data_IF_544307488063
#
_entry.id   IF_544307488063
#
_cell.length_a   1.000
_cell.length_b   1.000
_cell.length_c   1.000
_cell.angle_alpha   90.00
_cell.angle_beta   90.00
_cell.angle_gamma   90.00
#
_symmetry.space_group_name_H-M   'P 1'
#
loop_
_entity.id
_entity.type
_entity.pdbx_description
1 polymer ?
#
# COMPACT_ATOMS: atom_id res chain seq x y z
N UNK A 1 1.99 -1.55 15.40
CA UNK A 1 1.76 -2.90 14.50
C UNK A 1 1.04 -1.84 13.27
N UNK A 2 0.21 -1.18 12.65
CA UNK A 2 -0.55 -0.43 12.01
C UNK A 2 0.68 -0.10 10.78
N UNK A 3 1.89 -0.03 10.96
CA UNK A 3 2.85 0.25 9.77
C UNK A 3 3.51 -0.75 9.92
N UNK A 4 3.28 -2.40 10.11
CA UNK A 4 3.85 -3.73 9.91
C UNK A 4 3.38 -4.02 8.43
N UNK A 5 1.84 -4.38 8.50
CA UNK A 5 1.64 -4.33 7.12
C UNK A 5 2.03 -4.09 6.10
N UNK A 6 1.80 -2.16 5.60
CA UNK A 6 2.58 -1.92 4.53
C UNK A 6 3.55 -2.22 4.06
N UNK A 7 4.79 -2.15 5.42
CA UNK A 7 6.23 -2.38 5.36
C UNK A 7 6.50 -3.92 5.06
N UNK A 8 5.46 -4.85 5.04
CA UNK A 8 5.57 -6.41 4.54
C UNK A 8 5.34 -6.27 3.39
N UNK A 9 3.93 -5.84 2.35
CA UNK A 9 3.36 -5.64 1.46
C UNK A 9 4.54 -5.04 0.57
N UNK A 10 5.60 -4.04 0.66
CA UNK A 10 6.38 -3.63 0.38
C UNK A 10 7.58 -4.77 0.45
N UNK A 11 7.80 -5.41 1.38
CA UNK A 11 9.00 -6.52 0.89
C UNK A 11 8.60 -7.30 -0.39
N UNK A 12 7.21 -7.88 -0.23
CA UNK A 12 6.66 -9.18 -1.11
C UNK A 12 6.79 -7.64 -2.34
N UNK A 13 6.24 -6.81 -2.68
CA UNK A 13 6.61 -6.28 -3.57
C UNK A 13 7.81 -6.01 -4.32
N UNK A 14 8.80 -5.76 -3.25
CA UNK A 14 10.19 -6.02 -3.67
C UNK A 14 10.74 -7.25 -4.25
N UNK A 15 10.33 -8.13 -3.67
CA UNK A 15 10.40 -9.69 -4.52
C UNK A 15 9.88 -10.06 -5.42
N UNK A 16 8.63 -9.31 -5.80
CA UNK A 16 7.88 -9.47 -7.29
C UNK A 16 8.67 -9.06 -8.08
N UNK A 17 8.99 -7.52 -8.08
CA UNK A 17 9.75 -7.17 -8.87
C UNK A 17 11.51 -8.23 -9.27
N UNK A 18 12.03 -8.81 -8.46
CA UNK A 18 13.14 -9.41 -8.83
C UNK A 18 12.59 -10.80 -9.51
N UNK A 19 11.45 -11.43 -9.15
CA UNK A 19 10.89 -12.48 -10.37
C UNK A 19 10.25 -11.83 -11.58
N UNK A 20 9.80 -10.73 -11.47
CA UNK A 20 9.75 -9.80 -12.88
C UNK A 20 10.79 -9.85 -13.37
N UNK A 21 11.82 -9.64 -13.18
CA UNK A 21 12.98 -9.28 -13.64
C UNK A 21 13.58 -10.69 -14.12
N UNK A 22 13.74 -11.90 -13.84
CA UNK A 22 13.74 -13.34 -14.27
C UNK A 22 13.11 -13.93 -15.24
N UNK A 23 11.55 -13.32 -15.30
CA UNK A 23 10.65 -13.47 -15.96
C UNK A 23 9.92 -14.83 -16.14
N UNK A 24 9.68 -15.21 -14.65
CA UNK A 24 9.34 -16.21 -14.40
C UNK A 24 7.80 -15.84 -14.20
N UNK A 25 7.05 -16.31 -14.89
CA UNK A 25 5.52 -16.24 -15.19
C UNK A 25 4.81 -16.26 -13.76
N UNK A 26 5.30 -18.13 -13.35
CA UNK A 26 4.80 -18.52 -12.55
C UNK A 26 4.88 -18.14 -10.79
N UNK A 27 6.01 -17.95 -10.59
CA UNK A 27 6.37 -17.55 -9.10
C UNK A 27 5.74 -16.17 -9.08
N UNK A 28 6.21 -15.48 -10.36
CA UNK A 28 5.15 -13.69 -10.48
C UNK A 28 3.63 -14.30 -9.75
N UNK A 29 3.22 -14.73 -10.31
CA UNK A 29 1.83 -14.95 -10.56
C UNK A 29 1.19 -15.73 -8.85
N UNK A 30 2.34 -16.19 -8.04
CA UNK A 30 2.34 -17.17 -6.88
C UNK A 30 2.76 -15.57 -5.81
N UNK A 31 3.36 -14.71 -6.27
CA UNK A 31 3.87 -13.39 -5.53
C UNK A 31 2.73 -12.35 -5.47
N UNK A 32 1.84 -12.21 -6.89
CA UNK A 32 1.25 -11.39 -7.12
C UNK A 32 -0.42 -11.18 -5.53
N UNK A 33 -0.14 -12.35 -5.78
CA UNK A 33 -1.84 -13.21 -4.59
C UNK A 33 -1.48 -12.75 -3.19
N UNK A 34 -0.44 -13.11 -2.90
CA UNK A 34 0.09 -12.57 -0.89
C UNK A 34 0.02 -11.01 -1.43
N UNK A 35 0.44 -10.44 -2.44
CA UNK A 35 0.61 -8.76 -2.17
C UNK A 35 -0.24 -8.27 -2.49
N UNK A 36 -1.38 -8.51 -3.15
CA UNK A 36 -2.74 -8.31 -2.71
C UNK A 36 -3.84 -8.29 -1.73
N UNK A 37 -3.79 -9.50 -1.00
CA UNK A 37 -4.33 -9.82 -0.06
C UNK A 37 -3.56 -8.84 1.15
N UNK A 38 -2.55 -8.51 1.19
CA UNK A 38 -1.74 -7.65 2.04
C UNK A 38 -1.75 -6.26 1.78
N UNK A 39 -2.24 -5.78 0.66
CA UNK A 39 -2.27 -4.47 0.17
C UNK A 39 -3.76 -4.74 0.64
N UNK A 40 -5.14 -5.29 0.65
CA UNK A 40 -5.69 -5.06 1.46
C UNK A 40 -6.05 -5.37 2.47
N UNK A 41 -5.30 -5.86 3.46
CA UNK A 41 -4.94 -5.75 4.94
C UNK A 41 -4.41 -4.48 5.02
N UNK A 42 -3.81 -4.00 4.36
CA UNK A 42 -3.25 -2.69 4.61
C UNK A 42 -4.20 -1.01 4.68
N UNK A 43 -4.93 -1.70 3.82
CA UNK A 43 -6.47 -0.50 3.96
C UNK A 43 -7.63 -0.93 4.74
N UNK A 44 -7.76 -2.32 5.39
CA UNK A 44 -8.75 -2.85 6.42
C UNK A 44 -8.04 -1.66 7.40
N UNK A 45 -6.56 -2.35 8.24
CA UNK A 45 -5.94 -2.07 9.24
C UNK A 45 -6.48 -0.58 9.34
N UNK A 46 -6.08 0.37 8.17
CA UNK A 46 -5.77 2.10 7.96
C UNK A 46 -7.35 2.53 8.56
N UNK A 47 -8.60 1.53 7.65
CA UNK A 47 -10.02 2.28 7.74
C UNK A 47 -10.47 1.98 9.16
N UNK A 48 -9.67 0.84 10.27
CA UNK A 48 -10.13 0.24 11.58
C UNK A 48 -9.82 1.46 12.44
N UNK A 49 -8.16 2.09 11.79
CA UNK A 49 -7.50 2.92 12.75
C UNK A 49 -8.34 4.38 12.56
N UNK A 50 -8.86 4.77 11.47
CA UNK A 50 -9.50 5.92 11.38
C UNK A 50 -10.60 6.04 12.62
N UNK A 51 -11.39 4.54 12.44
CA UNK A 51 -12.54 4.84 13.00
C UNK A 51 -12.22 4.59 14.65
N UNK A 52 -10.97 4.23 14.95
CA UNK A 52 -10.95 3.73 16.08
C UNK A 52 -9.91 4.88 17.25
N UNK A 53 -9.35 5.83 16.14
CA UNK A 53 -8.50 6.85 17.06
C UNK A 53 -9.48 8.05 17.74
N UNK A 54 -10.92 7.80 17.39
CA UNK A 54 -12.05 8.60 18.03
C UNK A 54 -11.43 10.03 17.57
N UNK A 55 -11.20 10.57 16.53
CA UNK A 55 -10.56 12.01 15.95
C UNK A 55 -12.17 12.48 14.95
N UNK A 56 -12.64 13.12 15.38
CA UNK A 56 -14.16 13.33 14.26
C UNK A 56 -13.38 15.15 14.26
N UNK A 57 -14.04 15.72 13.01
CA UNK A 57 -13.39 16.82 12.65
C UNK A 57 -14.22 18.18 13.33
N UNK A 58 -13.72 18.99 12.99
CA UNK A 58 -13.72 20.08 14.01
C UNK A 58 -13.40 19.88 15.70
N UNK A 59 -12.87 19.19 16.09
CA UNK A 59 -11.81 18.92 16.88
C UNK A 59 -10.53 20.08 17.96
N UNK A 60 -10.46 20.35 16.62
CA UNK A 60 -9.52 21.33 16.50
C UNK A 60 -8.55 21.16 15.67
N UNK A 61 -7.85 22.46 15.22
CA UNK A 61 -7.28 22.38 13.92
C UNK A 61 -5.84 21.45 13.67
N UNK A 62 -4.71 20.79 14.65
CA UNK A 62 -4.89 19.87 14.65
C UNK A 62 -4.66 18.36 14.49
N UNK A 63 -5.68 18.13 15.15
CA UNK A 63 -6.97 16.81 15.04
C UNK A 63 -7.29 16.59 13.35
N UNK A 64 -7.73 18.03 12.76
CA UNK A 64 -8.19 17.61 11.87
C UNK A 64 -7.38 17.61 10.33
N UNK A 65 -5.86 18.43 10.79
CA UNK A 65 -4.94 18.11 9.86
C UNK A 65 -4.38 16.78 10.15
N UNK A 66 -4.48 16.15 11.10
CA UNK A 66 -4.10 14.72 11.45
C UNK A 66 -4.99 14.09 10.37
N UNK A 67 -6.12 13.90 10.80
CA UNK A 67 -7.25 13.07 9.82
C UNK A 67 -7.09 13.49 8.66
N UNK A 68 -7.32 14.59 8.34
CA UNK A 68 -6.79 14.82 6.58
C UNK A 68 -5.48 14.02 6.08
N UNK A 69 -4.61 14.13 6.65
CA UNK A 69 -3.22 13.09 6.24
C UNK A 69 -3.14 11.46 5.85
N UNK A 70 -4.26 11.21 7.29
CA UNK A 70 -4.18 9.59 7.75
C UNK A 70 -5.61 9.35 6.24
N UNK A 71 -6.17 10.05 6.04
CA UNK A 71 -7.29 9.73 4.56
C UNK A 71 -6.38 9.92 3.76
N UNK A 72 -5.83 10.94 3.19
CA UNK A 72 -4.87 10.84 1.86
C UNK A 72 -4.13 9.75 2.12
N UNK A 73 -3.43 9.48 2.81
CA UNK A 73 -2.70 8.09 2.81
C UNK A 73 -3.44 7.02 2.50
N UNK A 74 -4.39 6.66 3.54
CA UNK A 74 -5.19 5.94 3.22
C UNK A 74 -5.92 5.45 1.56
N UNK A 75 -5.76 7.02 0.80
CA UNK A 75 -6.32 6.94 -0.59
C UNK A 75 -5.23 6.28 -1.41
N UNK A 76 -3.92 6.95 -0.96
CA UNK A 76 -2.94 6.45 -1.85
C UNK A 76 -2.81 4.99 -1.78
N UNK A 77 -2.94 4.13 -0.51
CA UNK A 77 -3.25 2.99 -0.32
C UNK A 77 -3.61 2.02 -1.35
N UNK A 78 -5.32 2.83 -1.21
CA UNK A 78 -6.76 2.17 -2.25
C UNK A 78 -6.00 2.01 -3.98
N UNK A 79 -5.27 3.81 -3.95
CA UNK A 79 -4.71 3.38 -5.33
C UNK A 79 -4.09 2.92 -6.21
N UNK A 80 -2.80 2.14 -5.20
CA UNK A 80 -1.36 0.96 -5.84
C UNK A 80 -2.30 -0.01 -5.54
N UNK A 81 -3.26 -0.62 -4.53
CA UNK A 81 -4.22 -1.71 -4.23
C UNK A 81 -5.04 -1.98 -5.88
N UNK A 82 -5.72 -0.41 -6.20
CA UNK A 82 -6.36 -0.91 -7.60
C UNK A 82 -5.36 -1.04 -8.52
N UNK A 83 -4.40 -0.61 -8.69
CA UNK A 83 -2.79 -0.57 -10.01
C UNK A 83 -2.68 -1.87 -9.54
N UNK A 84 -2.15 -2.51 -8.26
CA UNK A 84 -2.18 -3.56 -8.28
C UNK A 84 -3.06 -4.96 -8.56
N UNK A 85 -4.48 -4.64 -8.80
CA UNK A 85 -4.96 -5.66 -9.00
C UNK A 85 -5.02 -5.76 -11.05
N UNK A 86 -4.86 -4.20 -11.17
CA UNK A 86 -4.84 -4.34 -12.60
C UNK A 86 -4.11 -4.96 -13.21
N UNK A 87 -2.42 -4.90 -12.37
CA UNK A 87 -1.27 -5.92 -12.89
C UNK A 87 -2.13 -7.13 -13.05
N UNK A 88 -2.18 -7.64 -11.73
CA UNK A 88 -2.61 -9.03 -11.56
C UNK A 88 -3.87 -9.79 -12.41
N UNK A 89 -5.06 -8.68 -12.58
CA UNK A 89 -6.04 -9.29 -13.62
C UNK A 89 -5.23 -9.31 -15.08
N UNK A 90 -4.70 -8.10 -15.31
CA UNK A 90 -4.32 -8.39 -17.13
C UNK A 90 -3.45 -9.68 -17.31
N UNK A 91 -2.50 -10.01 -16.17
CA UNK A 91 -1.00 -11.23 -16.08
C UNK A 91 -1.81 -12.03 -15.91
N UNK A 92 -2.78 -12.38 -15.39
CA UNK A 92 -3.97 -13.77 -15.37
C UNK A 92 -4.56 -13.74 -16.65
N UNK A 93 -5.67 -13.01 -16.98
CA UNK A 93 -6.00 -13.05 -18.46
C UNK A 93 -5.13 -12.92 -19.31
N UNK A 94 -4.00 -12.72 -19.53
CA UNK A 94 -3.14 -12.96 -20.28
C UNK A 94 -3.29 -11.45 -21.54
N UNK A 95 -3.94 -10.54 -21.33
CA UNK A 95 -4.38 -9.75 -22.18
C UNK A 95 -2.72 -8.59 -22.03
N UNK A 96 -2.16 -8.65 -21.33
CA UNK A 96 -0.74 -7.98 -21.14
C UNK A 96 0.16 -8.37 -20.63
N UNK A 97 1.28 -8.95 -20.87
CA UNK A 97 2.36 -9.68 -19.61
C UNK A 97 2.70 -8.26 -18.72
N UNK A 98 2.66 -8.66 -17.31
CA UNK A 98 3.13 -7.60 -16.29
C UNK A 98 4.77 -7.48 -16.72
N UNK A 99 5.08 -6.52 -17.48
CA UNK A 99 7.09 -6.22 -17.15
C UNK A 99 7.40 -6.06 -16.07
N UNK A 100 8.04 -6.41 -16.48
CA UNK A 100 9.28 -5.60 -14.85
C UNK A 100 9.37 -3.86 -15.03
N UNK A 101 9.40 -3.51 -15.46
CA UNK A 101 8.63 -2.08 -15.63
C UNK A 101 7.38 -1.90 -14.81
N UNK A 102 6.38 -2.38 -14.89
CA UNK A 102 4.72 -1.98 -14.40
C UNK A 102 4.94 -2.67 -12.78
N UNK A 103 5.96 -3.95 -12.36
CA UNK A 103 5.91 -4.12 -11.02
C UNK A 103 7.10 -3.67 -10.56
N UNK A 104 7.90 -2.82 -10.88
CA UNK A 104 8.50 -1.73 -10.16
C UNK A 104 8.10 -0.51 -9.89
N UNK A 105 7.47 -0.07 -11.18
CA UNK A 105 6.82 1.35 -10.88
C UNK A 105 5.64 1.03 -9.45
N UNK A 106 5.41 -0.11 -9.67
CA UNK A 106 4.16 -0.05 -8.09
C UNK A 106 5.24 -0.16 -7.20
N UNK A 107 6.05 -1.30 -7.31
CA UNK A 107 6.80 -1.31 -6.16
C UNK A 107 7.27 0.29 -5.36
N UNK A 108 7.79 1.21 -6.53
CA UNK A 108 8.86 2.05 -6.12
C UNK A 108 7.24 3.30 -5.35
N UNK A 109 6.00 3.11 -6.10
CA UNK A 109 5.06 3.93 -5.30
C UNK A 109 4.31 3.68 -4.09
N UNK A 110 4.26 2.30 -4.05
CA UNK A 110 3.69 1.76 -3.03
C UNK A 110 4.89 1.98 -1.44
N UNK A 111 6.24 1.83 -1.80
CA UNK A 111 7.36 2.30 -0.89
C UNK A 111 7.32 3.40 -0.75
N UNK A 112 7.11 4.63 -1.55
CA UNK A 112 7.00 5.65 -1.62
C UNK A 112 5.77 6.32 -0.42
N UNK A 113 4.69 5.59 -0.49
CA UNK A 113 3.94 6.09 0.16
C UNK A 113 3.59 5.20 1.69
N UNK A 114 4.07 4.29 1.77
CA UNK A 114 4.73 3.24 2.83
C UNK A 114 5.69 4.43 3.59
N UNK A 115 6.37 4.95 3.38
CA UNK A 115 7.53 6.14 3.75
C UNK A 115 6.91 7.43 4.12
N UNK A 116 6.24 7.64 3.29
CA UNK A 116 5.20 9.00 4.01
C UNK A 116 4.53 8.61 4.85
N UNK A 117 3.50 7.52 4.88
CA UNK A 117 2.77 6.99 6.19
C UNK A 117 3.66 6.45 7.28
N UNK A 118 4.85 6.29 7.39
CA UNK A 118 5.56 6.36 8.80
C UNK A 118 6.12 7.10 8.91
N UNK A 119 6.70 8.75 8.24
CA UNK A 119 7.01 9.92 9.00
C UNK A 119 6.00 10.50 8.97
N UNK A 120 4.50 10.62 8.63
CA UNK A 120 3.29 11.07 9.14
C UNK A 120 3.02 10.65 10.25
N UNK A 121 2.71 8.91 10.51
CA UNK A 121 2.19 8.44 11.76
C UNK A 121 3.11 9.46 13.22
N UNK A 122 4.66 9.36 12.77
CA UNK A 122 5.66 9.40 13.08
C UNK A 122 5.09 10.90 14.29
N UNK A 123 4.75 12.07 12.88
CA UNK A 123 4.73 13.59 13.27
C UNK A 123 3.37 13.10 14.45
N UNK A 124 2.58 12.82 13.76
CA UNK A 124 1.22 12.77 14.85
C UNK A 124 1.51 12.14 16.05
N UNK A 125 2.27 11.35 16.28
CA UNK A 125 2.43 10.27 17.81
C UNK A 125 3.62 11.11 18.57
N UNK A 126 4.52 12.15 17.88
CA UNK A 126 5.69 12.91 18.53
C UNK A 126 4.67 14.30 19.11
N UNK A 127 3.25 14.72 18.72
CA UNK A 127 2.92 16.15 19.13
C UNK A 127 1.64 15.50 19.84
N UNK A 128 0.82 14.58 20.00
CA UNK A 128 0.47 14.05 20.83
C UNK A 128 0.83 13.33 22.31
#
# INVERSE_FOLDING_TARGET
>A
MILLVPVVTTLVLGAAVGVAGRGDRRALTRILGPALLLGAATIAVRVYQLYHTGYDLAAGTYVDIAVIWLAVILAEFVLGALWMVSIYNSHVRQTVVASHSHVRALFEYWLYVTVVAVVVSGLIQFVT
#
